data_IF_432838697450
#
_entry.id   IF_432838697450
#
_cell.length_a   1.000
_cell.length_b   1.000
_cell.length_c   1.000
_cell.angle_alpha   90.00
_cell.angle_beta   90.00
_cell.angle_gamma   90.00
#
_symmetry.space_group_name_H-M   'P 1'
#
loop_
_entity.id
_entity.type
_entity.pdbx_description
1 polymer ?
#
# COMPACT_ATOMS: atom_id res chain seq x y z
N UNK A 1 31.89 -44.40 -22.60
CA UNK A 1 30.75 -43.82 -21.43
C UNK A 1 29.87 -43.16 -21.80
N UNK A 2 28.77 -44.35 -22.35
CA UNK A 2 27.80 -44.79 -21.67
C UNK A 2 26.73 -43.43 -20.85
N UNK A 3 26.04 -43.01 -21.32
CA UNK A 3 24.58 -42.67 -21.33
C UNK A 3 24.33 -41.75 -19.66
N UNK A 4 22.93 -40.98 -20.09
CA UNK A 4 21.89 -40.78 -20.75
C UNK A 4 21.07 -39.15 -20.64
N UNK A 5 20.19 -39.39 -21.78
CA UNK A 5 18.90 -38.42 -22.07
C UNK A 5 18.25 -38.85 -20.53
N UNK A 6 17.50 -37.54 -20.28
CA UNK A 6 15.83 -37.76 -20.37
C UNK A 6 15.22 -36.38 -20.58
N UNK A 7 13.97 -36.73 -21.75
CA UNK A 7 13.11 -35.86 -21.54
C UNK A 7 11.43 -36.19 -20.68
N UNK A 8 10.60 -34.50 -20.39
CA UNK A 8 9.10 -35.15 -20.30
C UNK A 8 9.24 -33.81 -19.39
N UNK A 9 8.02 -33.14 -19.43
CA UNK A 9 7.08 -33.45 -20.30
C UNK A 9 6.00 -32.14 -20.05
N UNK A 10 5.31 -31.13 -21.05
CA UNK A 10 4.51 -30.34 -20.81
C UNK A 10 3.07 -30.80 -21.10
N UNK A 11 2.49 -30.73 -20.05
CA UNK A 11 1.12 -30.91 -19.55
C UNK A 11 0.25 -29.44 -19.99
N UNK A 12 -0.63 -29.39 -20.87
CA UNK A 12 -1.78 -28.68 -21.67
C UNK A 12 -3.17 -29.51 -21.09
N UNK A 13 -3.81 -28.81 -20.05
CA UNK A 13 -5.21 -28.75 -19.40
C UNK A 13 -5.96 -28.09 -20.17
N UNK A 14 -6.48 -28.43 -21.59
CA UNK A 14 -7.71 -27.38 -21.68
C UNK A 14 -9.10 -27.72 -20.90
N UNK A 15 -9.52 -27.00 -20.44
CA UNK A 15 -10.78 -27.05 -19.70
C UNK A 15 -11.86 -26.36 -19.77
N UNK A 16 -12.44 -26.88 -20.91
CA UNK A 16 -14.04 -25.36 -21.20
C UNK A 16 -15.15 -25.57 -20.06
N UNK A 17 -15.09 -24.01 -19.89
CA UNK A 17 -16.10 -23.76 -18.96
C UNK A 17 -16.88 -22.81 -19.56
N UNK A 18 -18.21 -22.76 -19.70
CA UNK A 18 -19.44 -22.38 -20.59
C UNK A 18 -20.00 -20.71 -20.10
N UNK A 19 -20.41 -19.98 -20.98
CA UNK A 19 -21.09 -18.23 -20.81
C UNK A 19 -21.89 -18.70 -19.13
N UNK A 20 -21.92 -17.42 -18.43
CA UNK A 20 -22.90 -17.17 -17.44
C UNK A 20 -24.22 -16.72 -17.83
N UNK A 21 -24.94 -17.65 -17.22
CA UNK A 21 -26.14 -17.27 -17.37
C UNK A 21 -26.86 -15.39 -16.16
N UNK A 22 -27.36 -14.72 -17.18
CA UNK A 22 -28.20 -13.86 -16.18
C UNK A 22 -28.82 -13.75 -14.65
N UNK A 23 -29.10 -13.52 -13.65
CA UNK A 23 -30.08 -13.20 -12.92
C UNK A 23 -29.96 -11.70 -12.48
N UNK A 24 -31.24 -11.43 -12.30
CA UNK A 24 -31.53 -9.55 -12.46
C UNK A 24 -31.55 -9.28 -10.96
N UNK A 25 -31.75 -8.51 -10.45
CA UNK A 25 -31.52 -6.90 -9.80
C UNK A 25 -32.28 -7.46 -8.48
N UNK A 26 -31.20 -6.87 -7.45
CA UNK A 26 -32.52 -6.42 -6.15
C UNK A 26 -32.09 -5.25 -5.63
N UNK A 27 -32.43 -4.22 -5.57
CA UNK A 27 -32.65 -3.04 -4.89
C UNK A 27 -32.38 -3.00 -3.25
N UNK A 28 -31.11 -2.45 -3.04
CA UNK A 28 -30.67 -2.47 -1.73
C UNK A 28 -29.27 -1.66 -1.31
N UNK A 29 -29.07 -0.66 -1.86
CA UNK A 29 -27.49 -0.41 -0.91
C UNK A 29 -26.55 -0.13 -1.80
N UNK A 30 -26.30 0.86 -2.67
CA UNK A 30 -24.97 0.84 -3.35
C UNK A 30 -23.84 0.77 -2.41
N UNK A 31 -23.59 -0.64 -2.26
CA UNK A 31 -22.31 -0.93 -1.55
C UNK A 31 -20.95 -0.74 -3.02
N UNK A 32 -20.47 -0.22 -2.40
CA UNK A 32 -19.07 0.53 -3.38
C UNK A 32 -18.19 -0.71 -4.14
N UNK A 33 -17.94 -1.07 -5.07
CA UNK A 33 -17.26 -2.94 -5.48
C UNK A 33 -15.88 -2.49 -4.38
N UNK A 34 -15.93 -1.54 -4.28
CA UNK A 34 -14.53 -1.44 -3.91
C UNK A 34 -14.12 -2.16 -2.25
N UNK A 35 -14.99 -2.60 -1.57
CA UNK A 35 -15.53 -2.77 -0.17
C UNK A 35 -14.92 -4.41 0.08
N UNK A 36 -14.64 -5.24 -1.23
CA UNK A 36 -14.12 -6.45 -0.96
C UNK A 36 -13.03 -7.29 -1.34
N UNK A 37 -12.31 -6.28 -1.30
CA UNK A 37 -10.99 -6.22 -1.79
C UNK A 37 -10.83 -6.68 -3.37
N UNK A 38 -9.75 -7.05 -4.04
CA UNK A 38 -9.48 -7.47 -5.10
C UNK A 38 -8.51 -7.86 -5.52
N UNK A 39 -8.33 -8.96 -6.83
CA UNK A 39 -7.11 -9.26 -7.06
C UNK A 39 -5.91 -8.40 -8.48
N UNK A 40 -5.41 -8.10 -8.40
CA UNK A 40 -4.23 -6.86 -9.76
C UNK A 40 -4.10 -8.02 -10.86
N UNK A 41 -4.67 -7.92 -11.62
CA UNK A 41 -4.65 -8.71 -13.07
C UNK A 41 -3.91 -8.22 -13.86
N UNK A 42 -3.48 -6.98 -13.78
CA UNK A 42 -1.89 -6.35 -15.16
C UNK A 42 -0.75 -7.18 -14.51
N UNK A 43 -0.08 -7.88 -15.18
CA UNK A 43 0.98 -8.46 -15.83
C UNK A 43 2.04 -7.59 -15.58
N UNK A 44 1.82 -6.12 -15.67
CA UNK A 44 2.80 -5.18 -15.83
C UNK A 44 3.42 -4.71 -14.27
N UNK A 45 1.62 -5.08 -13.53
CA UNK A 45 1.91 -4.52 -12.08
C UNK A 45 2.45 -6.06 -11.00
N UNK A 46 4.19 -5.78 -10.98
CA UNK A 46 4.85 -6.49 -10.62
C UNK A 46 5.32 -6.50 -8.79
N UNK A 47 5.36 -5.17 -8.92
CA UNK A 47 5.47 -4.98 -7.31
C UNK A 47 5.04 -3.57 -7.02
N UNK A 48 3.75 -3.95 -6.59
CA UNK A 48 2.80 -3.20 -6.49
C UNK A 48 3.18 -2.30 -4.87
N UNK A 49 3.80 -1.12 -4.23
CA UNK A 49 4.49 -0.83 -3.35
C UNK A 49 3.34 0.16 -2.23
N UNK A 50 3.03 1.04 -3.15
CA UNK A 50 2.07 2.15 -2.57
C UNK A 50 0.23 1.43 -3.33
N UNK A 51 -0.82 2.09 -2.22
CA UNK A 51 -1.91 1.85 -2.43
C UNK A 51 -2.61 3.25 -2.12
N UNK A 52 -3.41 4.16 -3.03
CA UNK A 52 -4.34 4.98 -3.09
C UNK A 52 -5.57 5.16 -3.22
N UNK A 53 -6.95 5.16 -2.74
CA UNK A 53 -8.01 5.22 -3.11
C UNK A 53 -8.62 6.36 -4.16
N UNK A 54 -9.05 6.34 -5.23
CA UNK A 54 -8.97 7.49 -5.65
C UNK A 54 -10.14 8.52 -5.68
N UNK A 55 -10.56 9.51 -5.18
CA UNK A 55 -11.49 10.97 -5.30
C UNK A 55 -12.43 11.10 -6.28
N UNK A 56 -11.89 11.24 -7.35
CA UNK A 56 -12.83 11.15 -8.47
C UNK A 56 -13.26 10.26 -8.85
N UNK A 57 -12.86 9.16 -8.95
CA UNK A 57 -13.32 7.80 -9.57
C UNK A 57 -13.72 7.06 -8.88
N UNK A 58 -15.02 6.73 -8.07
CA UNK A 58 -15.12 5.86 -6.99
C UNK A 58 -14.87 4.35 -7.43
N UNK A 59 -14.49 3.57 -6.13
CA UNK A 59 -13.80 2.23 -7.24
C UNK A 59 -12.53 1.93 -7.52
N UNK A 60 -12.20 3.07 -7.85
CA UNK A 60 -10.20 2.82 -8.27
C UNK A 60 -9.76 2.97 -7.27
N UNK A 61 -8.42 2.28 -7.71
CA UNK A 61 -7.17 2.53 -6.73
C UNK A 61 -6.23 2.61 -7.70
N UNK A 62 -5.09 3.66 -6.97
CA UNK A 62 -3.68 4.19 -7.82
C UNK A 62 -2.58 3.29 -6.77
N UNK A 63 -2.12 3.01 -7.98
CA UNK A 63 -0.84 2.10 -7.46
C UNK A 63 0.07 2.01 -8.50
N UNK A 64 1.56 1.87 -8.12
CA UNK A 64 2.64 1.90 -8.76
C UNK A 64 3.58 0.23 -8.41
N UNK A 65 4.37 0.25 -9.78
CA UNK A 65 5.82 -0.73 -8.92
C UNK A 65 6.90 0.51 -7.68
N UNK A 66 7.71 -0.30 -7.35
CA UNK A 66 8.74 -0.09 -6.67
C UNK A 66 9.93 0.30 -7.83
N UNK A 67 11.17 -0.06 -7.50
CA UNK A 67 12.64 0.42 -8.48
C UNK A 67 12.46 -0.41 -10.13
N UNK A 68 12.57 0.89 -10.52
CA UNK A 68 12.98 -0.01 -12.01
C UNK A 68 11.87 -0.55 -12.83
N UNK A 69 10.68 0.15 -12.67
CA UNK A 69 9.46 -0.49 -14.16
C UNK A 69 9.56 1.16 -14.88
N UNK A 70 9.56 2.54 -13.67
CA UNK A 70 9.73 3.83 -14.63
C UNK A 70 8.52 4.66 -13.97
N UNK A 71 8.18 5.99 -14.63
CA UNK A 71 7.38 6.83 -13.96
C UNK A 71 5.96 6.81 -14.38
N UNK A 72 5.20 5.44 -14.32
CA UNK A 72 4.06 5.13 -14.45
C UNK A 72 3.66 5.11 -12.78
N UNK A 73 2.03 4.99 -13.00
CA UNK A 73 1.11 4.63 -11.91
C UNK A 73 0.46 4.15 -12.90
N UNK A 74 -0.61 3.42 -12.23
CA UNK A 74 -1.96 2.19 -12.52
C UNK A 74 -2.83 2.72 -11.74
N UNK A 75 -4.46 2.80 -12.86
CA UNK A 75 -5.53 2.93 -11.97
C UNK A 75 -6.03 1.35 -12.03
N UNK A 76 -6.61 0.86 -11.13
CA UNK A 76 -6.89 -0.79 -10.96
C UNK A 76 -8.70 -0.26 -10.69
N UNK A 77 -9.06 -0.84 -11.27
CA UNK A 77 -10.77 -1.16 -10.87
C UNK A 77 -10.58 -2.22 -9.39
N UNK A 78 -11.47 -1.60 -8.84
CA UNK A 78 -11.59 -2.62 -7.32
C UNK A 78 -13.27 -3.87 -7.70
N UNK A 79 -13.54 -3.67 -8.81
CA UNK A 79 -14.35 -4.25 -8.60
C UNK A 79 -13.92 -5.84 -9.69
N UNK A 80 -12.96 -5.48 -10.53
CA UNK A 80 -12.69 -6.12 -11.40
C UNK A 80 -11.57 -6.52 -11.44
N UNK A 81 -10.26 -6.06 -10.60
CA UNK A 81 -9.12 -6.31 -10.53
C UNK A 81 -8.45 -5.38 -11.85
N UNK A 82 -9.22 -5.27 -12.96
CA UNK A 82 -8.63 -4.96 -14.26
C UNK A 82 -7.53 -3.17 -14.03
N UNK A 83 -6.81 -3.11 -14.54
CA UNK A 83 -6.08 -1.40 -14.91
C UNK A 83 -7.38 -1.15 -16.06
N UNK A 84 -7.22 -0.14 -15.66
CA UNK A 84 -8.20 1.26 -16.69
C UNK A 84 -7.72 2.29 -16.92
N UNK A 85 -6.30 1.99 -16.62
CA UNK A 85 -5.53 3.77 -16.83
C UNK A 85 -4.27 3.23 -16.31
N UNK A 86 -3.12 3.55 -17.38
CA UNK A 86 -1.33 3.60 -16.85
C UNK A 86 -1.50 5.23 -17.37
N UNK A 87 -0.72 5.83 -16.39
CA UNK A 87 -0.70 7.03 -16.25
C UNK A 87 1.19 7.21 -16.82
N UNK A 88 1.30 8.02 -17.71
CA UNK A 88 3.40 8.11 -17.30
C UNK A 88 3.45 9.96 -17.19
N UNK A 89 3.94 9.84 -15.58
CA UNK A 89 4.65 10.85 -15.62
C UNK A 89 5.75 11.69 -16.23
N UNK A 90 5.30 13.12 -16.28
CA UNK A 90 6.42 13.94 -17.63
C UNK A 90 6.61 15.07 -15.95
N UNK A 91 8.34 15.66 -16.85
CA UNK A 91 8.42 17.06 -16.05
C UNK A 91 9.16 15.88 -15.08
N UNK A 92 9.12 15.48 -14.44
CA UNK A 92 9.99 14.61 -13.28
C UNK A 92 11.76 14.17 -13.67
N UNK A 93 12.58 13.99 -12.70
CA UNK A 93 14.01 13.67 -12.96
C UNK A 93 13.61 12.10 -13.84
N UNK A 94 14.70 11.24 -13.52
CA UNK A 94 14.86 9.53 -13.47
C UNK A 94 14.64 9.08 -12.31
N UNK A 95 13.24 8.48 -12.48
CA UNK A 95 12.82 7.84 -11.26
C UNK A 95 13.92 6.98 -9.94
N UNK A 96 14.19 6.83 -9.07
CA UNK A 96 15.28 5.79 -8.67
C UNK A 96 14.67 4.91 -7.79
N UNK A 97 13.81 5.47 -6.43
CA UNK A 97 13.16 4.04 -5.85
C UNK A 97 11.59 4.99 -5.31
N UNK A 98 10.66 4.16 -5.80
CA UNK A 98 9.38 4.86 -5.66
C UNK A 98 8.22 3.80 -5.03
N UNK A 99 8.68 4.44 -3.65
CA UNK A 99 7.59 3.64 -2.63
C UNK A 99 6.25 4.10 -2.14
N UNK A 100 6.18 5.17 -2.75
CA UNK A 100 4.64 5.66 -2.11
C UNK A 100 3.93 6.39 -2.66
N UNK A 101 2.08 6.84 -2.44
CA UNK A 101 1.46 6.84 -3.32
C UNK A 101 0.02 7.28 -2.65
N UNK A 102 -0.17 8.66 -2.38
CA UNK A 102 -1.07 8.98 -1.94
C UNK A 102 -1.56 10.36 -2.51
N UNK A 103 -3.34 10.78 -2.26
CA UNK A 103 -3.85 11.16 -2.44
C UNK A 103 -4.25 12.88 -1.56
N UNK A 104 -3.81 14.07 -2.23
CA UNK A 104 -4.72 14.89 -0.92
C UNK A 104 -5.67 15.46 -1.33
N UNK A 105 -5.69 16.96 -0.66
CA UNK A 105 -6.97 17.92 -1.06
C UNK A 105 -6.75 18.50 -2.62
N UNK A 106 -7.92 18.58 -3.05
CA UNK A 106 -8.35 18.80 -4.91
C UNK A 106 -7.90 17.77 -5.61
N UNK A 107 -7.98 16.50 -5.23
CA UNK A 107 -7.68 15.59 -6.16
C UNK A 107 -6.39 15.34 -6.84
N UNK A 108 -5.20 15.80 -5.83
CA UNK A 108 -4.12 15.71 -6.64
C UNK A 108 -3.40 14.67 -5.85
N UNK A 109 -2.59 13.95 -7.18
CA UNK A 109 -2.13 12.53 -6.09
C UNK A 109 -0.74 12.94 -6.32
N UNK A 110 -0.08 12.13 -4.83
CA UNK A 110 1.67 12.65 -4.65
C UNK A 110 2.28 11.10 -5.01
N UNK A 111 3.03 10.82 -4.88
CA UNK A 111 4.03 9.72 -5.41
C UNK A 111 5.20 10.60 -5.01
N UNK A 112 5.68 9.16 -4.20
CA UNK A 112 7.24 9.42 -3.55
C UNK A 112 8.10 8.72 -4.03
N UNK A 113 9.40 9.10 -4.81
CA UNK A 113 10.32 8.86 -4.80
C UNK A 113 11.48 8.90 -3.88
N UNK A 114 11.17 8.15 -2.51
CA UNK A 114 11.37 8.56 -1.22
C UNK A 114 12.35 7.00 -0.59
N UNK A 115 12.38 6.39 -1.30
CA UNK A 115 13.02 4.57 -1.04
C UNK A 115 14.45 5.33 -1.23
N UNK A 116 15.46 4.17 0.04
CA UNK A 116 16.86 4.66 -0.42
C UNK A 116 16.98 2.58 0.29
N UNK A 117 17.04 1.99 -0.47
CA UNK A 117 17.83 0.65 -0.49
C UNK A 117 19.23 1.06 -0.10
N UNK A 118 20.20 1.75 0.15
CA UNK A 118 21.31 1.83 0.56
C UNK A 118 21.55 2.28 1.88
N UNK A 119 20.05 2.23 2.45
CA UNK A 119 20.14 2.90 3.81
C UNK A 119 20.11 4.11 4.60
N UNK A 120 19.95 5.40 3.60
CA UNK A 120 20.07 6.59 3.35
C UNK A 120 21.20 6.95 3.35
N UNK A 121 21.56 6.70 1.68
CA UNK A 121 22.85 7.24 0.53
C UNK A 121 22.65 8.49 0.20
N UNK A 122 21.41 8.86 -0.08
CA UNK A 122 21.15 9.99 -1.00
C UNK A 122 20.60 10.81 -0.40
N UNK A 123 21.28 12.00 -0.77
CA UNK A 123 21.46 13.75 0.01
C UNK A 123 19.69 14.41 -0.08
N UNK A 124 19.31 13.83 -1.17
CA UNK A 124 17.71 13.68 -1.29
C UNK A 124 16.99 13.22 -1.62
N UNK A 125 15.84 13.24 -1.68
CA UNK A 125 14.86 12.48 -2.29
C UNK A 125 13.55 13.33 -3.03
N UNK A 126 12.49 12.95 -3.48
CA UNK A 126 11.41 13.54 -4.17
C UNK A 126 10.29 13.23 -4.05
N UNK A 127 9.46 13.93 -4.23
CA UNK A 127 8.02 13.88 -4.29
C UNK A 127 7.39 14.71 -5.41
N UNK A 128 6.80 13.82 -6.34
CA UNK A 128 6.15 13.86 -7.26
C UNK A 128 4.09 14.59 -7.16
N UNK A 129 3.86 15.74 -7.61
CA UNK A 129 2.40 16.27 -7.35
C UNK A 129 2.07 16.22 -8.87
N UNK A 130 0.98 15.84 -9.22
CA UNK A 130 -0.17 15.68 -10.23
C UNK A 130 -1.41 15.30 -10.11
N UNK A 131 -2.28 16.07 -11.04
CA UNK A 131 -3.94 16.59 -10.86
C UNK A 131 -4.01 14.47 -10.88
N UNK A 132 -5.24 14.32 -10.29
CA UNK A 132 -6.34 13.07 -10.58
C UNK A 132 -6.93 13.34 -12.10
N UNK A 133 -6.43 12.75 -12.64
CA UNK A 133 -6.91 12.15 -14.06
C UNK A 133 -8.48 12.23 -14.14
N UNK A 134 -8.86 13.41 -14.90
CA UNK A 134 -10.71 13.06 -15.00
C UNK A 134 -11.59 12.35 -15.97
N UNK A 135 -10.73 11.45 -16.40
CA UNK A 135 -10.41 10.51 -17.81
C UNK A 135 -9.68 9.30 -17.59
N UNK A 136 -10.36 7.82 -17.20
CA UNK A 136 -9.12 7.00 -17.01
C UNK A 136 -8.65 6.52 -18.38
N UNK A 137 -7.74 6.63 -18.73
CA UNK A 137 -7.01 5.95 -19.97
C UNK A 137 -5.52 6.10 -19.79
N UNK A 138 -5.02 5.14 -20.96
CA UNK A 138 -3.80 5.34 -21.02
C UNK A 138 -3.44 7.02 -21.63
N UNK A 139 -2.05 7.37 -20.49
CA UNK A 139 -2.24 8.84 -20.91
C UNK A 139 -0.84 9.78 -20.21
N UNK A 140 0.03 10.81 -20.68
CA UNK A 140 0.95 11.23 -20.23
C UNK A 140 0.74 12.65 -19.56
N UNK A 141 0.83 12.88 -17.93
CA UNK A 141 0.46 14.12 -17.48
C UNK A 141 1.54 14.60 -17.11
N UNK A 142 1.55 15.83 -16.90
CA UNK A 142 2.93 16.84 -16.42
C UNK A 142 3.07 17.20 -15.18
N UNK A 143 3.75 16.50 -13.90
CA UNK A 143 3.76 16.42 -12.49
C UNK A 143 4.90 17.26 -12.06
N UNK A 144 4.81 17.98 -11.18
CA UNK A 144 5.43 19.00 -10.24
C UNK A 144 6.56 17.99 -9.80
N UNK A 145 7.91 18.32 -9.75
CA UNK A 145 8.44 17.78 -8.85
C UNK A 145 9.29 18.32 -7.72
N UNK A 146 9.33 18.10 -6.17
CA UNK A 146 9.63 18.55 -5.11
C UNK A 146 10.83 17.54 -4.60
N UNK A 147 11.77 18.75 -4.31
CA UNK A 147 13.30 18.07 -3.86
C UNK A 147 13.52 18.30 -2.07
N UNK A 148 13.41 16.85 -2.17
CA UNK A 148 13.62 16.67 -0.36
C UNK A 148 14.74 16.25 0.65
N UNK A 149 14.58 16.99 1.50
CA UNK A 149 16.00 16.70 2.31
C UNK A 149 15.02 16.49 3.96
N UNK A 150 15.73 15.37 4.50
CA UNK A 150 15.31 15.24 6.22
C UNK A 150 16.10 15.89 6.73
N UNK A 151 16.09 16.60 7.63
CA UNK A 151 16.75 17.57 8.83
C UNK A 151 17.84 16.66 9.72
N UNK A 152 17.80 16.01 9.97
CA UNK A 152 18.67 14.62 10.38
C UNK A 152 19.67 13.82 9.71
N UNK A 153 19.75 14.64 8.43
CA UNK A 153 20.40 13.49 7.21
C UNK A 153 19.36 12.24 6.29
N UNK A 154 19.92 11.67 5.13
CA UNK A 154 18.99 10.85 4.15
C UNK A 154 18.92 9.57 5.37
N UNK A 155 17.57 9.06 4.76
CA UNK A 155 17.37 7.80 5.02
C UNK A 155 16.28 7.13 3.91
N UNK A 156 16.28 5.65 4.53
CA UNK A 156 15.20 4.65 3.80
C UNK A 156 13.79 5.45 4.07
N UNK A 157 12.82 5.58 3.44
CA UNK A 157 11.44 6.25 3.76
C UNK A 157 10.33 5.22 2.56
N UNK A 158 8.93 4.60 3.14
CA UNK A 158 8.50 3.70 2.63
C UNK A 158 7.03 4.50 2.61
N UNK A 159 6.69 5.61 3.47
CA UNK A 159 5.13 5.98 3.65
C UNK A 159 5.18 7.17 3.04
N UNK A 160 4.04 7.65 2.08
CA UNK A 160 3.89 9.36 1.90
C UNK A 160 2.41 9.45 2.39
N UNK A 161 1.76 10.60 2.94
CA UNK A 161 1.16 11.14 3.66
C UNK A 161 0.46 12.23 3.40
N UNK A 162 -0.81 12.71 2.93
CA UNK A 162 -1.02 13.86 2.40
C UNK A 162 -2.25 13.85 3.16
N UNK A 163 -2.23 14.94 4.59
CA UNK A 163 -3.29 15.57 5.32
C UNK A 163 -4.36 16.08 4.35
N UNK A 164 -5.88 15.30 4.27
CA UNK A 164 -6.49 15.62 3.76
C UNK A 164 -7.33 16.97 3.27
N UNK A 165 -7.33 17.49 4.71
CA UNK A 165 -7.92 18.83 4.93
C UNK A 165 -6.55 19.68 4.49
N UNK A 166 -5.59 19.42 5.17
CA UNK A 166 -4.55 20.96 4.95
C UNK A 166 -3.18 20.81 4.03
N UNK A 167 -3.06 19.80 3.73
CA UNK A 167 -2.61 19.36 1.94
C UNK A 167 -1.23 19.26 2.69
N UNK A 168 -0.79 19.32 3.84
CA UNK A 168 0.39 18.94 4.57
C UNK A 168 1.03 17.60 4.11
N UNK A 169 2.29 17.63 4.03
CA UNK A 169 3.19 15.90 3.54
C UNK A 169 3.88 15.93 4.37
N UNK A 170 3.39 14.65 5.10
CA UNK A 170 4.50 13.41 5.81
C UNK A 170 4.92 12.18 5.42
N UNK A 171 6.28 11.99 5.56
CA UNK A 171 7.26 10.72 5.15
C UNK A 171 7.06 10.06 6.60
N UNK A 172 7.09 8.35 6.42
CA UNK A 172 7.47 7.73 7.59
C UNK A 172 8.58 6.81 7.26
N UNK A 173 9.81 6.62 7.33
CA UNK A 173 11.36 6.24 7.30
C UNK A 173 11.13 4.89 7.51
N UNK A 174 11.74 3.72 6.79
CA UNK A 174 11.11 2.37 7.13
C UNK A 174 13.25 1.87 7.82
N UNK A 175 12.78 1.65 9.15
CA UNK A 175 13.52 0.81 10.58
C UNK A 175 12.88 0.05 11.17
N UNK A 176 13.68 -0.92 11.18
CA UNK A 176 13.38 -2.60 11.15
C UNK A 176 13.22 -2.19 13.12
N UNK A 177 13.95 -1.35 13.69
CA UNK A 177 13.90 -1.62 15.13
C UNK A 177 12.68 -0.15 15.67
N UNK A 178 11.98 0.21 14.47
CA UNK A 178 11.09 1.46 14.38
C UNK A 178 11.36 2.60 13.52
N UNK A 179 10.59 2.84 12.93
CA UNK A 179 10.41 4.38 12.30
C UNK A 179 9.95 5.53 12.94
N UNK A 180 10.21 6.78 12.12
CA UNK A 180 9.66 7.97 12.63
C UNK A 180 8.81 8.53 11.89
N UNK A 181 8.09 9.76 12.03
CA UNK A 181 7.03 10.62 11.33
C UNK A 181 8.07 11.93 11.02
N UNK A 182 7.98 12.20 9.64
CA UNK A 182 9.24 13.38 9.49
C UNK A 182 8.16 14.18 8.70
N UNK A 183 7.32 15.78 9.59
CA UNK A 183 6.84 16.79 8.90
C UNK A 183 7.47 17.54 7.76
N UNK A 184 6.76 17.31 6.75
CA UNK A 184 7.22 19.15 5.51
C UNK A 184 6.68 20.15 5.96
N UNK A 185 6.97 21.01 5.25
CA UNK A 185 6.69 22.31 5.08
C UNK A 185 5.08 22.33 4.83
N UNK A 186 4.82 23.64 5.56
CA UNK A 186 3.10 23.63 5.06
C UNK A 186 2.59 23.70 3.64
N UNK A 187 3.64 23.96 2.85
CA UNK A 187 3.37 24.58 1.33
C UNK A 187 4.86 23.97 0.81
N UNK A 188 4.69 22.81 0.16
CA UNK A 188 5.86 21.93 -1.03
C UNK A 188 6.46 23.36 -1.58
N UNK A 189 7.49 23.67 -1.76
CA UNK A 189 8.67 24.74 -2.52
C UNK A 189 8.82 23.99 -3.42
N UNK A 190 8.61 24.29 -4.91
CA UNK A 190 9.18 24.03 -5.97
C UNK A 190 11.10 24.64 -6.30
N UNK A 191 11.26 25.85 -5.09
CA UNK A 191 12.57 26.37 -5.59
C UNK A 191 12.89 26.02 -3.63
N UNK A 192 14.49 25.15 -4.65
CA UNK A 192 15.07 24.83 -3.27
C UNK A 192 14.56 23.26 -2.55
N UNK A 193 15.15 23.13 -1.43
CA UNK A 193 14.98 21.55 -0.57
C UNK A 193 13.77 21.93 0.25
N UNK A 194 12.55 20.99 0.13
CA UNK A 194 11.60 21.35 1.59
C UNK A 194 12.08 20.04 2.29
N UNK A 195 12.28 20.89 3.87
CA UNK A 195 13.09 20.31 4.34
C UNK A 195 12.36 19.82 5.29
N UNK A 196 12.09 18.62 6.16
CA UNK A 196 11.30 17.66 6.25
C UNK A 196 11.80 17.44 8.15
N UNK A 197 11.17 17.05 9.09
CA UNK A 197 11.67 17.50 10.55
C UNK A 197 10.69 15.93 11.41
N UNK A 198 11.42 15.23 11.82
CA UNK A 198 10.94 14.18 12.62
C UNK A 198 10.52 15.09 13.86
N UNK A 199 8.88 14.36 13.88
CA UNK A 199 7.92 14.88 14.87
C UNK A 199 7.31 13.67 15.82
N UNK A 200 7.52 12.61 15.50
CA UNK A 200 6.96 11.31 16.35
C UNK A 200 7.59 10.25 16.09
N UNK A 201 8.13 9.03 16.83
CA UNK A 201 8.32 7.85 17.07
C UNK A 201 7.07 7.21 16.18
N UNK A 202 6.88 5.87 14.89
CA UNK A 202 6.33 5.42 14.71
C UNK A 202 6.94 4.09 14.74
N UNK A 203 6.74 3.40 16.21
CA UNK A 203 7.40 1.61 16.70
C UNK A 203 6.74 0.39 15.74
N UNK A 204 7.15 0.51 14.91
CA UNK A 204 6.24 -0.02 13.70
C UNK A 204 7.48 0.00 12.23
N UNK A 205 8.06 -1.53 11.95
CA UNK A 205 8.83 -1.29 10.40
C UNK A 205 8.09 -0.94 9.46
N UNK A 206 7.63 0.08 9.63
CA UNK A 206 6.25 0.90 8.42
C UNK A 206 6.70 0.12 6.64
N UNK A 207 5.95 -0.29 6.11
CA UNK A 207 6.09 -0.23 5.05
C UNK A 207 5.22 0.59 4.08
N UNK A 208 3.85 1.50 4.35
CA UNK A 208 3.10 2.32 4.03
C UNK A 208 1.92 2.49 5.06
N UNK A 209 1.62 3.83 5.03
CA UNK A 209 0.73 4.45 5.69
C UNK A 209 -0.68 5.53 4.96
N UNK A 210 -1.44 5.82 5.71
CA UNK A 210 -2.91 6.66 5.13
C UNK A 210 -3.69 6.81 6.24
N UNK A 211 -4.00 8.32 5.76
CA UNK A 211 -5.04 9.45 6.69
C UNK A 211 -5.99 8.47 6.13
N UNK A 212 -7.02 8.56 7.47
CA UNK A 212 -8.99 8.65 7.37
C UNK A 212 -9.23 9.74 6.56
N UNK A 213 -10.32 9.85 5.67
CA UNK A 213 -11.19 10.86 4.98
C UNK A 213 -10.95 12.13 5.67
N UNK A 214 -11.53 11.93 7.25
CA UNK A 214 -11.39 12.96 7.50
C UNK A 214 -9.78 13.95 8.12
N UNK A 215 -9.34 12.74 8.16
CA UNK A 215 -7.93 13.58 8.83
C UNK A 215 -7.59 12.99 10.18
N UNK A 216 -8.83 12.61 10.75
CA UNK A 216 -8.35 12.45 12.47
C UNK A 216 -7.67 11.55 12.64
N UNK A 217 -7.74 10.03 11.94
CA UNK A 217 -6.95 9.04 12.39
C UNK A 217 -5.86 8.45 10.52
N UNK A 218 -4.61 8.02 11.43
CA UNK A 218 -3.32 7.45 10.71
C UNK A 218 -3.51 6.16 11.39
N UNK A 219 -3.20 5.32 10.32
CA UNK A 219 -3.33 3.86 9.65
C UNK A 219 -1.82 3.72 9.20
N UNK A 220 -1.42 3.13 9.89
CA UNK A 220 0.32 2.71 9.42
C UNK A 220 0.10 1.15 9.36
N UNK A 221 0.68 0.54 8.66
CA UNK A 221 1.15 -0.65 8.27
C UNK A 221 2.48 -1.16 8.05
N UNK A 222 2.80 -2.14 8.64
CA UNK A 222 4.18 -3.28 8.38
C UNK A 222 4.13 -4.34 8.07
N UNK A 223 5.40 -5.45 7.96
CA UNK A 223 5.06 -6.39 7.62
C UNK A 223 4.34 -7.54 7.90
N UNK A 224 4.33 -7.57 9.56
CA UNK A 224 3.52 -8.64 10.25
C UNK A 224 2.79 -7.70 11.70
N UNK A 225 1.93 -6.60 11.12
CA UNK A 225 1.32 -5.90 11.80
C UNK A 225 1.22 -4.30 11.43
N UNK A 226 -0.33 -3.74 12.33
CA UNK A 226 -0.15 -2.09 12.33
C UNK A 226 -0.30 -1.78 12.87
N UNK A 227 -0.20 -0.31 12.98
CA UNK A 227 -0.36 0.58 14.42
C UNK A 227 -1.63 1.49 13.83
N UNK A 228 -2.72 2.24 14.41
CA UNK A 228 -3.84 2.98 14.28
C UNK A 228 -3.79 3.62 15.49
N UNK A 229 -3.77 5.24 15.08
CA UNK A 229 -3.85 6.53 15.72
C UNK A 229 -4.74 7.27 15.75
N UNK A 230 -4.90 8.32 16.69
CA UNK A 230 -5.68 9.32 16.68
C UNK A 230 -4.91 10.17 15.97
N UNK A 231 -5.34 11.20 15.10
CA UNK A 231 -4.51 12.45 14.70
C UNK A 231 -4.63 13.64 15.60
N UNK A 232 -3.53 14.19 16.23
CA UNK A 232 -3.30 15.33 16.71
C UNK A 232 -2.44 16.21 16.20
N UNK A 233 -2.71 16.68 15.37
CA UNK A 233 -2.13 18.06 14.50
C UNK A 233 -0.44 17.59 14.52
N UNK A 234 0.10 15.84 14.29
CA UNK A 234 1.47 16.21 13.97
C UNK A 234 2.13 15.60 15.70
N UNK A 235 1.10 14.98 16.75
CA UNK A 235 1.63 14.35 17.76
C UNK A 235 0.40 12.91 17.54
N UNK A 236 0.67 11.95 16.43
CA UNK A 236 -0.13 10.86 16.74
C UNK A 236 -0.30 9.75 17.97
N UNK A 237 -1.20 9.39 18.53
CA UNK A 237 -1.73 9.01 19.84
C UNK A 237 -2.25 7.57 19.23
N UNK A 238 -1.70 6.18 19.39
CA UNK A 238 -1.77 4.95 19.59
C UNK A 238 -2.77 4.73 20.47
N UNK A 239 -3.55 4.32 19.36
CA UNK A 239 -5.03 3.97 19.68
C UNK A 239 -5.16 2.46 19.98
N UNK A 240 -5.08 1.37 18.86
CA UNK A 240 -5.10 -0.01 19.05
C UNK A 240 -3.41 -0.87 18.07
N UNK A 241 -3.74 -1.92 17.39
CA UNK A 241 -3.31 -2.92 16.96
C UNK A 241 -3.82 -3.17 15.44
N UNK A 242 -3.82 -2.52 14.47
CA UNK A 242 -4.13 -3.31 13.54
C UNK A 242 -4.05 -4.64 13.00
N UNK A 243 -5.01 -5.44 12.55
CA UNK A 243 -5.24 -6.62 12.48
C UNK A 243 -5.00 -7.14 10.61
N UNK A 244 -3.78 -6.65 10.41
CA UNK A 244 -2.63 -6.75 8.99
C UNK A 244 -3.17 -8.21 8.61
N UNK A 245 -3.61 -8.17 6.73
CA UNK A 245 -3.20 -9.79 6.42
C UNK A 245 -2.17 -10.16 6.64
N UNK A 246 -2.12 -11.43 6.36
CA UNK A 246 -0.59 -12.01 6.24
C UNK A 246 -0.30 -12.19 4.64
N UNK A 247 0.39 -11.32 4.47
CA UNK A 247 0.59 -11.55 2.73
C UNK A 247 2.16 -11.73 2.68
N UNK A 248 3.06 -12.68 1.65
CA UNK A 248 3.62 -12.84 1.17
C UNK A 248 5.31 -11.56 1.07
N UNK A 249 4.42 -10.37 0.84
CA UNK A 249 4.78 -9.41 0.78
C UNK A 249 4.28 -8.03 0.97
N UNK A 250 3.59 -7.74 1.87
CA UNK A 250 2.73 -6.84 2.03
C UNK A 250 3.33 -5.34 2.06
N UNK A 251 3.11 -4.21 1.47
CA UNK A 251 3.50 -3.19 0.62
C UNK A 251 2.14 -1.91 1.26
N UNK A 252 1.39 -1.90 0.33
CA UNK A 252 0.64 -0.87 0.53
C UNK A 252 -0.93 -1.02 1.56
N UNK A 253 -1.06 0.48 1.83
CA UNK A 253 -2.53 0.61 2.84
C UNK A 253 -3.44 2.13 2.44
N UNK A 254 -4.51 1.98 2.38
CA UNK A 254 -5.27 3.19 1.79
C UNK A 254 -6.53 2.97 2.30
N UNK A 255 -7.39 3.61 2.83
CA UNK A 255 -8.72 3.78 3.25
C UNK A 255 -9.49 3.73 1.74
N UNK A 256 -10.79 2.97 2.09
CA UNK A 256 -11.43 3.23 0.89
C UNK A 256 -12.26 4.81 0.97
N UNK A 257 -12.83 5.49 -0.10
CA UNK A 257 -13.40 6.63 -0.57
C UNK A 257 -14.12 7.08 0.59
N UNK A 258 -15.05 6.12 1.00
CA UNK A 258 -16.17 6.38 2.12
C UNK A 258 -15.85 5.90 3.51
N UNK A 259 -14.87 5.91 3.62
CA UNK A 259 -13.93 5.78 5.17
C UNK A 259 -14.18 4.53 5.63
N UNK A 260 -14.96 3.62 5.08
CA UNK A 260 -15.77 2.22 5.99
C UNK A 260 -14.88 0.93 5.90
N UNK A 261 -13.23 1.20 5.31
CA UNK A 261 -12.70 -0.26 4.82
C UNK A 261 -11.39 0.86 4.90
N UNK A 262 -10.34 -0.56 5.36
CA UNK A 262 -8.56 -0.29 5.29
C UNK A 262 -8.59 -1.69 4.29
N UNK A 263 -7.79 -1.34 2.71
CA UNK A 263 -7.38 -2.05 1.82
C UNK A 263 -5.90 -1.93 1.93
N UNK A 264 -5.33 -3.56 2.25
CA UNK A 264 -4.29 -4.15 2.03
C UNK A 264 -3.58 -4.28 1.02
N UNK A 265 -2.78 -4.10 0.29
CA UNK A 265 -1.97 -4.59 -1.06
C UNK A 265 -0.73 -5.42 -0.55
N UNK A 266 -0.20 -6.32 -1.50
CA UNK A 266 1.04 -6.76 -1.78
C UNK A 266 1.26 -6.68 -2.92
N UNK A 267 3.03 -7.08 -3.12
CA UNK A 267 3.55 -7.55 -4.34
C UNK A 267 3.59 -8.93 -4.93
N UNK A 268 4.16 -8.79 -6.15
CA UNK A 268 3.49 -10.21 -6.80
C UNK A 268 2.75 -10.07 -8.01
N UNK A 269 3.13 -10.64 -9.44
CA UNK A 269 2.19 -10.69 -10.41
C UNK A 269 0.70 -10.95 -9.98
N UNK A 270 -0.55 -10.52 -9.99
CA UNK A 270 -1.43 -11.40 -9.13
C UNK A 270 -1.87 -11.49 -7.99
N UNK A 271 -1.31 -10.23 -7.87
CA UNK A 271 -1.53 -9.85 -6.15
C UNK A 271 -3.06 -9.59 -5.66
N UNK A 272 -3.27 -9.70 -4.61
CA UNK A 272 -4.65 -9.40 -3.61
C UNK A 272 -4.60 -8.69 -3.10
N UNK A 273 -5.62 -7.37 -2.99
CA UNK A 273 -5.41 -6.30 -2.03
C UNK A 273 -7.00 -7.11 -1.33
N UNK A 274 -6.95 -7.20 -0.09
CA UNK A 274 -7.66 -7.18 1.14
C UNK A 274 -8.02 -6.56 1.88
N UNK A 275 -9.32 -6.34 1.80
CA UNK A 275 -10.43 -5.31 2.43
C UNK A 275 -10.77 -5.72 4.02
N UNK A 276 -10.74 -5.13 5.20
CA UNK A 276 -11.20 -4.59 6.54
C UNK A 276 -11.98 -3.58 6.75
N UNK A 277 -12.59 -4.11 7.76
CA UNK A 277 -13.41 -2.48 8.49
C UNK A 277 -12.22 -1.57 8.70
N UNK A 278 -12.44 -0.11 8.59
CA UNK A 278 -11.54 0.49 9.51
C UNK A 278 -12.35 0.30 10.81
N UNK A 279 -11.34 0.90 12.24
CA UNK A 279 -11.50 0.46 13.24
C UNK A 279 -12.81 1.76 13.39
N UNK A 280 -12.45 2.81 12.65
CA UNK A 280 -13.14 4.33 12.58
C UNK A 280 -14.45 3.97 12.38
N UNK A 281 -14.88 2.79 11.55
CA UNK A 281 -16.05 2.66 11.27
C UNK A 281 -17.20 2.22 11.87
N UNK A 282 -18.22 2.74 11.40
CA UNK A 282 -20.09 2.84 12.02
C UNK A 282 -20.32 1.62 12.13
N UNK A 283 -19.97 0.80 13.67
CA UNK A 283 -20.55 -0.62 14.28
C UNK A 283 -21.82 -0.89 13.40
N UNK A 284 -22.25 -1.58 13.14
CA UNK A 284 -23.66 -2.18 13.00
C UNK A 284 -24.21 -2.02 14.50
N UNK A 285 -25.15 -1.63 14.76
CA UNK A 285 -25.68 -1.85 16.05
C UNK A 285 -26.18 -2.71 16.51
N UNK A 286 -25.81 -3.52 17.63
CA UNK A 286 -26.26 -4.86 17.74
C UNK A 286 -27.97 -5.67 17.91
N UNK A 287 -28.37 -5.92 16.83
CA UNK A 287 -29.69 -5.91 16.66
C UNK A 287 -29.84 -6.84 18.14
N UNK A 288 -31.30 -6.89 19.24
CA UNK A 288 -31.58 -7.17 19.85
C UNK A 288 -31.73 -9.23 20.22
N UNK A 289 -30.60 -9.81 19.94
CA UNK A 289 -30.39 -10.99 20.00
C UNK A 289 -31.27 -11.64 21.19
N UNK A 290 -32.20 -12.61 21.22
CA UNK A 290 -32.96 -13.16 21.79
C UNK A 290 -31.99 -14.51 22.72
N UNK A 291 -31.68 -14.34 24.02
CA UNK A 291 -30.79 -15.49 24.72
C UNK A 291 -31.55 -16.49 24.25
N UNK A 292 -30.10 -17.64 23.93
CA UNK A 292 -30.85 -19.16 24.50
C UNK A 292 -28.81 -19.59 24.49
N UNK A 293 -29.24 -19.51 25.51
CA UNK A 293 -27.73 -20.24 26.43
C UNK A 293 -27.74 -22.08 26.00
N UNK A 294 -26.85 -22.29 25.45
CA UNK A 294 -26.03 -23.83 25.95
C UNK A 294 -24.60 -23.79 25.64
N UNK A 295 -24.02 -24.35 26.16
CA UNK A 295 -22.91 -25.27 26.06
C UNK A 295 -21.99 -25.86 25.12
N UNK A 296 -19.93 -25.52 25.69
CA UNK A 296 -19.25 -26.26 25.37
C UNK A 296 -19.24 -27.11 24.62
N UNK A 297 -18.11 -27.20 23.54
CA UNK A 297 -17.17 -28.34 23.12
C UNK A 297 -15.99 -27.56 23.23
N UNK A 298 -14.80 -28.47 23.50
CA UNK A 298 -13.44 -28.44 23.60
C UNK A 298 -12.79 -28.83 22.30
N UNK A 299 -11.90 -28.41 21.91
CA UNK A 299 -10.59 -28.98 21.23
C UNK A 299 -10.33 -28.20 20.13
N UNK A 300 -8.71 -28.35 20.23
CA UNK A 300 -7.67 -28.77 18.47
C UNK A 300 -6.65 -27.66 18.19
N UNK A 301 -5.76 -27.14 18.59
CA UNK A 301 -4.94 -26.21 17.99
C UNK A 301 -4.11 -27.11 16.53
N UNK A 302 -4.73 -26.87 15.71
CA UNK A 302 -3.93 -26.93 14.32
C UNK A 302 -2.78 -25.50 14.25
N UNK A 303 -1.82 -25.88 14.19
CA UNK A 303 -0.42 -25.39 13.78
C UNK A 303 -0.13 -25.98 12.02
N UNK A 304 -1.14 -24.80 11.37
CA UNK A 304 -0.69 -25.12 10.12
C UNK A 304 0.80 -25.03 9.26
N UNK A 305 1.52 -26.08 8.84
CA UNK A 305 2.94 -26.18 8.74
C UNK A 305 3.73 -25.22 7.44
N UNK A 306 2.27 -24.55 6.92
CA UNK A 306 3.00 -23.04 5.80
C UNK A 306 3.27 -21.94 7.07
N UNK A 307 3.22 -21.48 8.20
CA UNK A 307 3.82 -20.48 8.78
C UNK A 307 5.16 -20.74 9.02
N UNK A 308 5.63 -21.99 9.13
CA UNK A 308 6.83 -22.57 9.53
C UNK A 308 7.83 -22.06 8.10
N UNK A 309 7.52 -22.47 7.06
CA UNK A 309 7.97 -22.89 5.65
C UNK A 309 8.49 -20.76 5.56
N UNK A 310 7.42 -19.65 5.42
CA UNK A 310 7.73 -18.85 5.70
C UNK A 310 8.58 -17.91 5.97
N UNK A 311 8.56 -18.30 7.20
CA UNK A 311 9.60 -17.65 8.15
C UNK A 311 11.15 -17.94 7.65
N UNK A 312 10.91 -19.32 7.46
CA UNK A 312 12.65 -19.71 6.93
C UNK A 312 12.89 -18.94 6.15
N UNK A 313 11.65 -18.38 4.96
CA UNK A 313 11.80 -17.79 3.47
C UNK A 313 12.55 -16.11 3.91
N UNK A 314 12.00 -15.78 4.84
CA UNK A 314 11.94 -13.93 5.01
C UNK A 314 13.40 -14.19 5.72
N UNK A 315 13.98 -14.73 6.33
CA UNK A 315 15.10 -14.97 7.25
C UNK A 315 16.62 -15.79 6.53
N UNK A 316 15.94 -16.54 5.45
CA UNK A 316 17.00 -16.64 4.44
C UNK A 316 17.28 -15.25 3.58
N UNK A 317 16.78 -15.18 3.12
CA UNK A 317 16.73 -13.77 2.09
C UNK A 317 17.37 -12.65 3.20
N UNK A 318 17.09 -12.11 3.86
CA UNK A 318 17.58 -11.43 4.76
C UNK A 318 18.94 -11.43 5.49
N UNK A 319 19.47 -13.37 5.90
CA UNK A 319 20.53 -14.05 6.59
C UNK A 319 21.24 -14.02 5.37
N UNK A 320 20.93 -14.13 3.93
CA UNK A 320 22.42 -13.87 2.75
C UNK A 320 22.67 -12.74 2.19
N UNK A 321 22.07 -11.96 2.22
CA UNK A 321 22.39 -10.32 2.40
C UNK A 321 23.29 -9.86 3.67
N UNK A 322 22.98 -10.30 4.62
CA UNK A 322 23.97 -9.84 5.74
C UNK A 322 25.50 -10.83 5.75
N UNK A 323 26.19 -11.78 5.09
CA UNK A 323 27.20 -12.67 5.17
C UNK A 323 27.90 -11.95 3.86
N UNK A 324 26.76 -11.20 2.71
CA UNK A 324 28.03 -10.27 1.41
C UNK A 324 28.52 -9.18 2.23
N UNK A 325 28.01 -8.42 3.21
CA UNK A 325 28.17 -7.37 4.13
C UNK A 325 29.51 -7.15 4.68
N UNK A 326 29.90 -8.73 5.31
CA UNK A 326 30.75 -8.81 6.08
C UNK A 326 32.55 -8.96 5.66
N UNK A 327 32.47 -9.19 4.10
CA UNK A 327 33.32 -9.18 2.81
C UNK A 327 33.92 -8.45 1.94
N UNK A 328 33.52 -7.21 2.61
CA UNK A 328 33.25 -6.22 1.21
C UNK A 328 33.81 -4.96 1.99
#
# INVERSE_FOLDING_TARGET
>A
MRRPFAVLAAVLLAGACTLPASAAEGTGGTVSAGDKGFTMTDPRITESSGLAASHLHPGIYWTHNDSGDGPYIYAVDGATGKTVARVTLRGIGAPRDVEAISIGPHNEIYVGDIGDNFDGRWPYVWIYRLPEPKVLKDQTITATQYVVKYANGPRNAESLLVHPKTGRVYIIDKKEDGGHLYEGPATLSTSGANIFKPIAPIDLWATDATFSPDGDHLAVRGYLGGIYYSWNDGHPKRTEMLDVPLQGQGEGITYSADGTKLLYSSEGSGSEVIAKDAPDSPKPSPTPGNGSSNSSVTGGSHVTWGAVALVVVVVGLFGLGRLRRRNG
#
